data_IF_707309759465
#
_entry.id   IF_707309759465
#
_cell.length_a   1.000
_cell.length_b   1.000
_cell.length_c   1.000
_cell.angle_alpha   90.00
_cell.angle_beta   90.00
_cell.angle_gamma   90.00
#
_symmetry.space_group_name_H-M   'P 1'
#
loop_
_entity.id
_entity.type
_entity.pdbx_description
1 polymer ?
#
# COMPACT_ATOMS: atom_id res chain seq x y z
N UNK A 1 32.27 25.13 31.36
CA UNK A 1 31.12 24.71 31.62
C UNK A 1 30.22 23.95 30.45
N UNK A 2 30.67 22.81 30.20
CA UNK A 2 29.64 21.97 28.88
C UNK A 2 28.79 20.79 29.79
N UNK A 3 27.76 20.93 29.72
CA UNK A 3 26.55 20.43 30.58
C UNK A 3 26.28 18.64 29.60
N UNK A 4 27.11 17.73 29.79
CA UNK A 4 26.79 16.11 29.42
C UNK A 4 25.26 15.82 29.76
N UNK A 5 24.17 16.34 28.86
CA UNK A 5 23.15 15.31 29.29
C UNK A 5 23.66 13.87 29.06
N UNK A 6 23.40 13.35 30.01
CA UNK A 6 22.79 11.74 30.08
C UNK A 6 21.51 11.64 29.73
N UNK A 7 21.12 10.94 28.55
CA UNK A 7 19.92 10.73 27.92
C UNK A 7 20.01 9.04 28.57
N UNK A 8 19.28 9.31 29.67
CA UNK A 8 18.36 8.39 30.53
C UNK A 8 17.94 7.36 29.40
N UNK A 9 18.28 6.23 29.04
CA UNK A 9 17.87 5.20 27.86
C UNK A 9 17.02 4.20 28.96
N UNK A 10 15.75 4.33 28.70
CA UNK A 10 14.62 3.60 29.68
C UNK A 10 14.74 2.28 29.28
N UNK A 11 14.81 1.65 30.20
CA UNK A 11 15.09 -0.10 30.38
C UNK A 11 15.01 -1.38 29.33
N UNK A 12 13.91 -0.56 28.48
CA UNK A 12 13.92 -1.85 27.52
C UNK A 12 15.04 -2.09 26.12
N UNK A 13 15.51 -0.93 26.46
CA UNK A 13 16.59 -0.62 24.84
C UNK A 13 17.81 -1.74 25.13
N UNK A 14 17.98 -2.16 26.09
CA UNK A 14 19.46 -2.67 26.40
C UNK A 14 19.50 -4.52 26.51
N UNK A 15 19.75 -5.31 25.29
CA UNK A 15 20.00 -6.44 25.17
C UNK A 15 21.22 -7.10 25.98
N UNK A 16 20.86 -8.41 26.32
CA UNK A 16 22.20 -9.54 26.70
C UNK A 16 23.24 -10.34 24.88
N UNK A 17 24.03 -10.32 25.81
CA UNK A 17 25.13 -10.79 24.27
C UNK A 17 23.91 -12.17 24.13
N UNK A 18 23.45 -13.05 24.57
CA UNK A 18 22.65 -14.08 24.50
C UNK A 18 21.33 -13.38 23.44
N UNK A 19 21.28 -12.20 23.98
CA UNK A 19 19.62 -12.36 23.13
C UNK A 19 19.95 -11.32 21.52
N UNK A 20 21.22 -10.67 22.02
CA UNK A 20 21.38 -9.81 21.12
C UNK A 20 22.74 -10.28 19.47
N UNK A 21 22.72 -11.83 19.73
CA UNK A 21 23.31 -12.83 19.12
C UNK A 21 22.59 -13.39 18.43
N UNK A 22 21.09 -13.90 19.10
CA UNK A 22 19.98 -14.96 19.06
C UNK A 22 19.53 -13.94 17.65
N UNK A 23 19.21 -12.37 17.91
CA UNK A 23 18.44 -11.57 17.16
C UNK A 23 19.09 -11.57 15.90
N UNK A 24 20.51 -11.58 15.43
CA UNK A 24 21.28 -11.55 14.48
C UNK A 24 21.64 -12.95 14.13
N UNK A 25 21.60 -13.77 14.45
CA UNK A 25 21.72 -14.91 13.97
C UNK A 25 23.31 -15.71 14.22
N UNK A 26 24.27 -14.95 14.74
CA UNK A 26 25.69 -15.25 15.03
C UNK A 26 25.81 -15.69 16.03
N UNK A 27 27.27 -16.22 16.07
CA UNK A 27 27.95 -16.69 17.20
C UNK A 27 28.10 -15.88 18.33
N UNK A 28 27.73 -15.85 19.67
CA UNK A 28 28.22 -15.11 20.66
C UNK A 28 30.01 -14.33 20.86
N UNK A 29 30.75 -15.20 19.86
CA UNK A 29 32.05 -14.57 20.38
C UNK A 29 32.34 -13.87 19.06
N UNK A 30 31.34 -13.79 18.00
CA UNK A 30 31.47 -12.58 16.53
C UNK A 30 31.31 -11.86 17.26
N UNK A 31 29.92 -12.10 17.74
CA UNK A 31 28.93 -10.73 18.54
C UNK A 31 30.40 -9.69 19.45
N UNK A 32 30.83 -10.81 20.60
CA UNK A 32 32.16 -9.90 21.35
C UNK A 32 33.19 -9.56 20.26
N UNK A 33 33.59 -10.01 19.42
CA UNK A 33 34.39 -9.61 18.66
C UNK A 33 33.58 -8.24 17.97
N UNK A 34 32.47 -8.18 17.42
CA UNK A 34 32.61 -6.86 16.87
C UNK A 34 31.95 -5.63 17.41
N UNK A 35 31.59 -5.79 19.05
CA UNK A 35 32.06 -4.94 19.94
C UNK A 35 33.47 -4.45 20.17
N UNK A 36 34.06 -6.06 20.54
CA UNK A 36 35.62 -5.15 20.85
C UNK A 36 36.44 -4.35 19.43
N UNK A 37 35.92 -4.61 18.26
CA UNK A 37 36.42 -3.62 17.07
C UNK A 37 35.74 -2.15 17.05
N UNK A 38 34.87 -2.43 17.73
CA UNK A 38 33.95 -1.26 17.98
C UNK A 38 32.70 -1.11 16.59
N UNK A 39 32.48 -2.34 16.11
CA UNK A 39 31.28 -2.44 15.03
C UNK A 39 29.73 -2.05 15.82
N UNK A 40 29.71 -2.41 16.97
CA UNK A 40 28.50 -2.14 17.75
C UNK A 40 28.72 -1.34 19.17
N UNK A 41 27.46 -0.52 19.01
CA UNK A 41 28.05 0.07 20.17
C UNK A 41 27.50 -0.34 21.55
N UNK A 42 28.41 -0.98 22.35
CA UNK A 42 27.81 -1.82 23.68
C UNK A 42 28.36 -0.95 25.12
N UNK A 43 27.85 -1.16 26.24
CA UNK A 43 28.25 -0.58 27.24
C UNK A 43 28.70 -1.68 28.01
N UNK A 44 29.24 -1.80 28.78
CA UNK A 44 29.55 -2.48 30.54
C UNK A 44 29.13 -2.50 31.48
N UNK A 45 28.47 -3.30 32.07
CA UNK A 45 27.76 -2.96 33.08
C UNK A 45 28.86 -3.38 34.36
N UNK A 46 28.78 -2.29 35.61
CA UNK A 46 30.01 -2.48 36.77
C UNK A 46 30.25 -4.24 37.31
N UNK A 47 29.46 -5.30 36.75
CA UNK A 47 29.96 -6.56 37.03
C UNK A 47 30.40 -7.66 35.82
N UNK A 48 30.86 -6.60 34.75
CA UNK A 48 31.49 -6.78 33.86
C UNK A 48 30.74 -7.14 32.91
N UNK A 49 29.63 -7.70 32.26
CA UNK A 49 28.85 -7.93 31.57
C UNK A 49 28.21 -7.02 30.70
N UNK A 50 28.64 -7.29 29.17
CA UNK A 50 28.74 -6.29 28.04
C UNK A 50 26.93 -6.12 27.50
N UNK A 51 26.34 -5.08 27.29
CA UNK A 51 24.71 -4.61 26.87
C UNK A 51 24.62 -3.91 26.03
N UNK A 52 24.24 -4.57 25.07
CA UNK A 52 23.91 -3.83 23.37
C UNK A 52 22.89 -3.00 22.91
N UNK A 53 22.85 -2.06 22.18
CA UNK A 53 21.64 -1.23 22.36
C UNK A 53 20.91 -1.80 21.44
N UNK A 54 19.70 -2.31 21.35
CA UNK A 54 18.76 -2.61 20.54
C UNK A 54 18.42 -2.30 19.32
N UNK A 55 18.53 -0.76 19.05
CA UNK A 55 18.74 0.06 17.51
C UNK A 55 19.68 -0.53 17.08
N UNK A 56 20.92 -0.65 17.91
CA UNK A 56 22.62 -0.76 17.27
C UNK A 56 22.06 -2.21 16.60
N UNK A 57 21.69 -3.24 17.45
CA UNK A 57 21.41 -4.11 16.98
C UNK A 57 20.16 -4.34 15.61
N UNK A 58 19.37 -4.21 15.55
CA UNK A 58 18.44 -3.95 14.99
C UNK A 58 19.15 -3.51 13.17
N UNK A 59 19.94 -2.54 13.96
CA UNK A 59 20.56 -1.46 12.58
C UNK A 59 21.46 -2.63 11.48
N UNK A 60 21.71 -3.69 12.47
CA UNK A 60 22.68 -4.68 11.51
C UNK A 60 21.82 -5.79 11.13
N UNK A 61 20.40 -5.79 11.44
CA UNK A 61 19.67 -7.15 10.64
C UNK A 61 19.51 -6.72 8.93
N UNK A 62 19.90 -7.98 8.05
CA UNK A 62 19.46 -7.04 6.59
C UNK A 62 18.35 -7.00 6.40
N UNK A 63 18.64 -5.42 6.20
CA UNK A 63 17.30 -4.96 5.27
C UNK A 63 16.61 -6.11 4.44
N UNK A 64 15.33 -6.58 4.56
CA UNK A 64 14.54 -6.62 3.14
C UNK A 64 14.97 -6.35 1.89
N UNK A 65 15.76 -6.77 1.11
CA UNK A 65 15.92 -5.82 -0.31
C UNK A 65 14.57 -5.81 -0.84
N UNK A 66 13.86 -4.07 -0.62
CA UNK A 66 12.82 -3.65 -0.53
C UNK A 66 12.51 -4.11 -2.11
N UNK A 67 11.84 -4.90 -2.90
CA UNK A 67 11.58 -5.12 -3.83
C UNK A 67 10.72 -3.71 -4.84
N UNK A 68 11.96 -3.46 -5.21
CA UNK A 68 11.71 -2.15 -6.07
C UNK A 68 11.05 -1.76 -6.59
N UNK A 69 9.99 -1.11 -6.28
CA UNK A 69 8.40 -0.70 -6.99
C UNK A 69 8.95 -0.65 -8.65
N UNK A 70 7.88 -1.40 -9.61
CA UNK A 70 8.11 -1.53 -10.74
C UNK A 70 6.66 -1.09 -11.41
N UNK A 71 6.68 -0.22 -12.42
CA UNK A 71 5.33 0.06 -13.24
C UNK A 71 4.80 -1.03 -14.13
N UNK A 72 3.77 -0.96 -14.20
CA UNK A 72 3.02 -1.92 -15.28
C UNK A 72 3.43 -2.39 -16.14
N UNK A 73 4.16 -1.31 -16.82
CA UNK A 73 4.38 -1.03 -18.40
C UNK A 73 5.95 -2.06 -17.91
N UNK A 74 7.19 -1.48 -16.97
CA UNK A 74 7.72 -2.16 -16.63
C UNK A 74 7.85 -3.78 -16.28
N UNK A 75 6.53 -4.16 -16.08
CA UNK A 75 5.90 -5.44 -15.68
C UNK A 75 5.88 -6.37 -17.19
N UNK A 76 5.93 -5.52 -18.39
CA UNK A 76 5.48 -5.96 -19.41
C UNK A 76 4.24 -5.67 -19.62
N UNK A 77 3.10 -5.17 -19.45
CA UNK A 77 1.66 -5.12 -19.23
C UNK A 77 1.45 -3.55 -19.44
N UNK A 78 0.97 -3.59 -21.15
CA UNK A 78 0.31 -2.21 -21.30
C UNK A 78 -0.80 -1.86 -20.52
N UNK A 79 -1.05 -0.61 -20.03
CA UNK A 79 -1.79 -0.21 -19.53
C UNK A 79 -3.01 -0.62 -19.94
N UNK A 80 -3.54 0.16 -21.48
CA UNK A 80 -4.08 0.22 -22.21
C UNK A 80 -5.31 -1.40 -22.39
N UNK A 81 -4.32 -2.45 -21.93
CA UNK A 81 -4.95 -3.88 -22.64
C UNK A 81 -5.52 -4.08 -20.76
N UNK A 82 -4.90 -3.33 -19.74
CA UNK A 82 -5.55 -3.83 -18.56
C UNK A 82 -6.87 -3.25 -18.46
N UNK A 83 -6.77 -2.31 -18.81
CA UNK A 83 -7.96 -1.11 -18.67
C UNK A 83 -9.22 -2.09 -19.83
N UNK A 84 -8.50 -2.63 -20.90
CA UNK A 84 -9.72 -2.93 -21.71
C UNK A 84 -10.20 -4.38 -21.45
N UNK A 85 -9.11 -5.08 -19.94
CA UNK A 85 -9.77 -6.63 -19.62
C UNK A 85 -10.65 -6.06 -18.60
N UNK A 86 -10.27 -5.07 -17.76
CA UNK A 86 -11.03 -4.40 -16.46
C UNK A 86 -12.72 -4.04 -16.94
N UNK A 87 -12.09 -3.55 -18.02
CA UNK A 87 -13.86 -2.46 -18.96
C UNK A 87 -14.79 -4.06 -19.42
N UNK A 88 -14.40 -4.93 -20.09
CA UNK A 88 -14.69 -6.03 -20.58
C UNK A 88 -15.18 -7.02 -19.10
N UNK A 89 -14.43 -7.31 -18.33
CA UNK A 89 -15.18 -7.99 -16.69
C UNK A 89 -16.16 -6.97 -16.38
N UNK A 90 -16.02 -5.62 -16.20
CA UNK A 90 -17.16 -4.98 -15.41
C UNK A 90 -18.71 -5.39 -16.21
N UNK A 91 -18.31 -4.74 -17.45
CA UNK A 91 -19.50 -5.12 -18.48
C UNK A 91 -19.72 -6.50 -18.18
N UNK A 92 -19.45 -7.50 -18.39
CA UNK A 92 -19.77 -8.64 -18.43
C UNK A 92 -20.42 -8.80 -16.60
N UNK A 93 -20.13 -8.99 -15.51
CA UNK A 93 -20.40 -9.04 -14.23
C UNK A 93 -21.64 -7.87 -13.75
N UNK A 94 -21.62 -6.95 -14.23
CA UNK A 94 -22.60 -5.82 -14.34
C UNK A 94 -24.09 -5.96 -14.43
N UNK A 95 -24.24 -6.95 -15.45
CA UNK A 95 -25.46 -7.07 -15.59
C UNK A 95 -26.30 -7.95 -15.22
N UNK A 96 -25.49 -8.84 -14.23
CA UNK A 96 -25.96 -9.66 -12.61
C UNK A 96 -25.95 -9.10 -11.58
N UNK A 97 -26.14 -7.75 -11.48
CA UNK A 97 -26.06 -7.35 -9.77
C UNK A 97 -27.50 -6.63 -9.82
N UNK A 98 -27.94 -7.25 -8.55
CA UNK A 98 -29.41 -6.67 -8.54
C UNK A 98 -29.69 -5.35 -7.96
N UNK A 99 -28.78 -4.31 -7.70
CA UNK A 99 -28.90 -3.26 -7.49
C UNK A 99 -29.15 -2.35 -8.63
N UNK A 100 -28.22 -2.74 -9.69
CA UNK A 100 -28.14 -2.03 -11.40
C UNK A 100 -29.47 -2.08 -11.67
N UNK A 101 -30.32 -2.79 -11.76
CA UNK A 101 -31.41 -3.00 -12.45
C UNK A 101 -32.58 -1.36 -11.42
N UNK A 102 -31.74 -1.33 -10.57
CA UNK A 102 -32.56 -0.22 -9.45
C UNK A 102 -32.17 1.38 -9.81
N UNK A 103 -31.59 1.10 -10.96
CA UNK A 103 -30.59 3.04 -11.64
C UNK A 103 -31.12 3.11 -13.01
N UNK A 104 -31.74 4.43 -12.85
CA UNK A 104 -31.97 4.94 -14.74
C UNK A 104 -31.33 4.47 -15.10
N UNK A 105 -30.80 4.79 -16.72
CA UNK A 105 -30.40 4.72 -18.00
C UNK A 105 -29.24 6.08 -18.13
N UNK A 106 -29.66 7.00 -17.46
CA UNK A 106 -29.09 8.35 -17.21
C UNK A 106 -27.46 8.29 -15.77
N UNK A 107 -28.46 7.44 -14.69
CA UNK A 107 -27.06 7.54 -13.59
C UNK A 107 -26.71 5.96 -13.95
N UNK A 108 -26.71 5.04 -14.65
CA UNK A 108 -26.03 4.34 -15.59
C UNK A 108 -24.68 4.53 -16.78
N UNK A 109 -25.10 5.17 -17.12
CA UNK A 109 -24.31 5.98 -18.33
C UNK A 109 -22.88 6.77 -17.86
N UNK A 110 -23.69 7.58 -16.88
CA UNK A 110 -22.71 8.43 -15.82
C UNK A 110 -21.90 7.88 -15.04
N UNK A 111 -22.36 6.42 -13.90
CA UNK A 111 -21.27 5.84 -13.77
C UNK A 111 -20.53 4.97 -14.52
N UNK A 112 -20.60 4.42 -15.63
CA UNK A 112 -19.89 4.07 -16.66
C UNK A 112 -18.86 5.20 -16.84
N UNK A 113 -19.18 6.22 -17.16
CA UNK A 113 -18.05 7.92 -17.87
C UNK A 113 -17.00 7.86 -16.41
N UNK A 114 -17.59 7.93 -15.58
CA UNK A 114 -16.58 8.38 -14.23
C UNK A 114 -16.01 6.57 -13.75
N UNK A 115 -16.93 5.63 -13.90
CA UNK A 115 -15.78 4.26 -13.35
C UNK A 115 -14.50 4.38 -14.18
N UNK A 116 -14.64 4.62 -15.71
CA UNK A 116 -13.94 4.73 -16.73
C UNK A 116 -12.56 5.59 -16.62
N UNK A 117 -13.01 7.12 -16.63
CA UNK A 117 -12.11 8.08 -15.76
C UNK A 117 -11.65 7.50 -14.65
N UNK A 118 -12.30 6.93 -13.59
CA UNK A 118 -11.60 6.62 -12.00
C UNK A 118 -10.01 5.55 -12.20
N UNK A 119 -10.86 4.01 -13.50
CA UNK A 119 -9.79 3.32 -13.73
C UNK A 119 -8.59 3.49 -14.49
N UNK A 120 -8.71 4.77 -15.19
CA UNK A 120 -7.15 5.52 -15.97
C UNK A 120 -6.47 5.92 -15.07
N UNK A 121 -7.33 6.94 -13.86
CA UNK A 121 -6.14 7.44 -12.75
C UNK A 121 -5.56 6.16 -11.96
N UNK A 122 -6.21 5.20 -12.02
CA UNK A 122 -5.47 4.30 -10.93
C UNK A 122 -4.75 3.41 -11.38
N UNK A 123 -4.70 2.96 -12.92
CA UNK A 123 -3.89 2.17 -13.45
C UNK A 123 -2.84 3.11 -13.75
N UNK A 124 -2.76 4.63 -14.04
CA UNK A 124 -1.51 5.38 -14.50
C UNK A 124 -0.96 5.99 -13.06
N UNK A 125 -1.70 5.46 -11.83
CA UNK A 125 -0.84 5.56 -10.51
C UNK A 125 0.10 4.36 -10.35
N UNK A 126 -0.53 3.11 -10.96
CA UNK A 126 0.30 1.59 -10.79
C UNK A 126 1.18 2.03 -11.83
N UNK A 127 1.39 2.74 -13.16
CA UNK A 127 2.15 2.57 -14.13
C UNK A 127 3.31 3.62 -13.85
N UNK A 128 3.11 5.11 -12.87
CA UNK A 128 4.36 6.12 -12.97
C UNK A 128 5.00 5.99 -11.68
N UNK A 129 6.13 6.02 -12.22
CA UNK A 129 7.21 5.74 -11.21
C UNK A 129 7.43 6.79 -9.93
N UNK A 130 7.51 7.82 -10.54
CA UNK A 130 7.94 9.34 -9.93
C UNK A 130 7.03 9.22 -8.88
N UNK A 131 7.15 9.46 -7.75
CA UNK A 131 6.21 9.90 -6.49
C UNK A 131 5.40 10.89 -6.86
N UNK A 132 5.70 12.14 -6.58
CA UNK A 132 5.27 13.23 -7.52
C UNK A 132 3.86 13.00 -8.48
N UNK A 133 4.27 12.59 -9.36
CA UNK A 133 3.20 11.83 -10.51
C UNK A 133 1.88 11.00 -9.82
N UNK A 134 2.67 10.49 -9.06
CA UNK A 134 1.79 9.52 -8.57
C UNK A 134 0.56 9.83 -7.31
N UNK A 135 1.11 11.31 -6.73
CA UNK A 135 0.61 11.52 -5.75
C UNK A 135 -0.41 12.15 -6.14
N UNK A 136 -0.42 12.94 -7.24
CA UNK A 136 -0.83 13.72 -7.87
C UNK A 136 -2.28 12.90 -9.01
N UNK A 137 -2.11 11.79 -9.22
CA UNK A 137 -2.90 11.09 -9.89
C UNK A 137 -4.14 10.40 -9.16
N UNK A 138 -3.47 10.15 -7.84
CA UNK A 138 -4.64 9.79 -6.69
C UNK A 138 -5.54 10.84 -6.09
N UNK A 139 -4.59 12.24 -5.96
CA UNK A 139 -5.34 13.16 -5.73
C UNK A 139 -6.53 13.90 -6.45
N UNK A 140 -6.38 13.14 -8.24
CA UNK A 140 -7.45 13.65 -9.24
C UNK A 140 -8.18 12.23 -8.80
N UNK A 141 -7.68 11.25 -8.43
CA UNK A 141 -8.99 9.92 -8.47
C UNK A 141 -9.85 10.29 -7.07
N UNK A 142 -9.26 10.63 -5.82
CA UNK A 142 -9.73 10.86 -4.78
C UNK A 142 -10.69 12.27 -4.88
N UNK A 143 -10.66 13.26 -5.75
CA UNK A 143 -11.44 14.12 -6.26
C UNK A 143 -12.69 13.99 -6.86
N UNK A 144 -12.52 13.08 -7.74
CA UNK A 144 -13.40 12.32 -8.47
C UNK A 144 -14.29 11.51 -7.95
N UNK A 145 -13.86 10.91 -6.90
CA UNK A 145 -14.44 9.74 -5.69
C UNK A 145 -15.55 10.61 -4.88
N UNK A 146 -14.83 12.05 -4.18
CA UNK A 146 -15.59 12.54 -3.80
C UNK A 146 -16.83 13.21 -4.74
N UNK A 147 -16.52 13.98 -5.66
CA UNK A 147 -17.34 14.31 -6.72
C UNK A 147 -18.64 13.11 -6.86
N UNK A 148 -18.28 11.56 -7.26
CA UNK A 148 -19.22 10.90 -7.15
C UNK A 148 -19.69 11.18 -6.00
N UNK A 149 -19.89 10.77 -4.47
CA UNK A 149 -20.29 10.83 -3.53
C UNK A 149 -21.27 12.01 -3.56
N UNK A 150 -21.19 13.35 -4.00
CA UNK A 150 -22.12 14.14 -4.15
C UNK A 150 -23.40 14.09 -5.21
N UNK A 151 -22.58 13.45 -6.20
CA UNK A 151 -23.97 13.06 -7.55
C UNK A 151 -24.77 11.97 -6.99
N UNK A 152 -24.08 10.73 -6.70
CA UNK A 152 -25.13 9.82 -5.67
C UNK A 152 -26.18 10.33 -4.82
N UNK A 153 -25.49 11.29 -3.88
CA UNK A 153 -26.72 11.96 -2.82
C UNK A 153 -27.74 12.76 -4.00
N UNK A 154 -27.11 13.64 -4.89
CA UNK A 154 -28.02 14.36 -5.46
C UNK A 154 -29.45 13.70 -6.21
N UNK A 155 -28.57 12.79 -7.00
CA UNK A 155 -29.50 11.70 -7.46
C UNK A 155 -30.56 10.37 -6.76
N UNK A 156 -30.38 10.64 -5.26
CA UNK A 156 -31.38 10.00 -4.65
C UNK A 156 -30.71 8.78 -3.96
N UNK A 157 -29.35 8.50 -4.35
CA UNK A 157 -28.65 7.37 -4.01
C UNK A 157 -28.65 6.83 -2.36
N UNK A 158 -28.62 6.01 -1.57
CA UNK A 158 -28.25 5.65 -0.04
C UNK A 158 -26.63 5.71 -0.49
N UNK A 159 -26.19 5.88 0.69
CA UNK A 159 -24.18 5.61 1.12
C UNK A 159 -24.59 4.26 0.68
N UNK A 160 -25.22 3.43 1.46
CA UNK A 160 -24.78 2.08 0.89
C UNK A 160 -25.24 1.77 -0.47
N UNK A 161 -25.86 2.01 -1.36
CA UNK A 161 -26.27 1.72 -2.41
C UNK A 161 -24.74 2.54 -3.41
N UNK A 162 -23.82 3.33 -2.76
CA UNK A 162 -22.79 4.00 -3.89
C UNK A 162 -21.56 3.61 -3.64
N UNK A 163 -21.88 2.74 -1.80
CA UNK A 163 -20.58 2.04 -2.07
C UNK A 163 -20.69 0.90 -2.28
N UNK A 164 -21.61 0.27 -2.17
CA UNK A 164 -22.41 -1.28 -3.02
C UNK A 164 -21.46 -1.59 -4.61
N UNK A 165 -22.52 -0.53 -5.00
CA UNK A 165 -21.55 0.24 -6.54
C UNK A 165 -20.12 0.40 -6.59
N UNK A 166 -19.53 1.15 -5.63
CA UNK A 166 -17.98 0.91 -5.21
C UNK A 166 -17.37 0.06 -5.56
N UNK A 167 -17.95 -1.50 -4.59
CA UNK A 167 -17.28 -2.24 -4.23
C UNK A 167 -17.54 -3.36 -4.77
N UNK A 168 -18.33 -3.02 -5.97
CA UNK A 168 -18.33 -4.14 -7.20
C UNK A 168 -16.78 -3.63 -8.23
N UNK A 169 -16.99 -2.48 -8.23
CA UNK A 169 -15.63 -2.11 -9.11
C UNK A 169 -14.29 -2.23 -8.52
N UNK A 170 -13.94 -2.36 -7.15
CA UNK A 170 -13.19 -2.48 -6.90
C UNK A 170 -12.69 -4.19 -6.63
N UNK A 171 -13.68 -4.92 -6.49
CA UNK A 171 -13.43 -6.09 -6.87
C UNK A 171 -13.02 -6.32 -8.16
N UNK A 172 -13.23 -6.07 -9.56
CA UNK A 172 -13.05 -6.50 -10.54
C UNK A 172 -11.91 -5.44 -10.84
N UNK A 173 -11.25 -4.97 -10.33
CA UNK A 173 -10.57 -4.39 -10.62
C UNK A 173 -9.33 -4.77 -9.86
N UNK A 174 -9.38 -5.09 -8.57
CA UNK A 174 -8.58 -6.05 -7.41
C UNK A 174 -8.15 -7.23 -8.67
N UNK A 175 -9.08 -7.89 -9.29
CA UNK A 175 -9.23 -9.38 -10.03
C UNK A 175 -8.61 -9.11 -11.11
N UNK A 176 -8.24 -8.14 -12.02
CA UNK A 176 -7.30 -7.91 -12.92
C UNK A 176 -6.24 -7.37 -12.51
N UNK A 177 -5.69 -6.90 -11.94
CA UNK A 177 -4.37 -6.61 -10.56
C UNK A 177 -4.07 -8.37 -10.54
N UNK A 178 -4.80 -9.01 -10.06
CA UNK A 178 -4.31 -10.39 -9.75
C UNK A 178 -3.76 -11.24 -11.31
N UNK A 179 -5.03 -11.10 -11.79
CA UNK A 179 -4.41 -11.85 -13.38
C UNK A 179 -3.24 -10.97 -13.81
N UNK A 180 -2.70 -9.54 -14.11
CA UNK A 180 -1.69 -9.01 -13.88
C UNK A 180 -0.13 -10.04 -13.37
N UNK A 181 -0.43 -9.90 -12.54
CA UNK A 181 0.52 -10.85 -11.69
C UNK A 181 0.60 -12.04 -12.03
N UNK A 182 -0.89 -13.00 -12.40
CA UNK A 182 -0.37 -14.24 -13.01
C UNK A 182 0.40 -14.27 -14.40
N UNK A 183 -0.13 -13.11 -15.20
CA UNK A 183 0.10 -13.84 -16.67
C UNK A 183 1.68 -13.35 -16.58
N UNK A 184 2.18 -12.35 -15.52
CA UNK A 184 3.84 -11.60 -15.68
C UNK A 184 4.57 -12.91 -14.88
N UNK A 185 4.01 -13.72 -13.96
CA UNK A 185 4.45 -14.62 -13.11
C UNK A 185 5.05 -14.14 -12.50
N UNK A 186 5.00 -13.06 -11.64
CA UNK A 186 5.51 -12.00 -10.24
C UNK A 186 5.68 -13.00 -9.61
N UNK A 187 7.35 -12.46 -9.09
CA UNK A 187 7.64 -13.05 -7.67
C UNK A 187 6.63 -12.59 -6.54
N UNK A 188 6.41 -13.84 -5.64
CA UNK A 188 5.80 -13.35 -4.40
C UNK A 188 5.23 -11.87 -4.44
N UNK A 189 6.96 -11.22 -3.32
CA UNK A 189 6.82 -10.43 -2.82
C UNK A 189 6.51 -9.10 -3.95
N UNK A 190 6.52 -8.80 -5.45
CA UNK A 190 6.58 -7.94 -6.57
C UNK A 190 4.92 -7.45 -6.39
N UNK A 191 4.16 -8.90 -6.42
CA UNK A 191 3.10 -9.10 -6.48
C UNK A 191 2.04 -8.03 -5.73
N UNK A 192 2.35 -8.75 -4.05
CA UNK A 192 2.13 -8.12 -3.03
C UNK A 192 2.15 -6.59 -2.92
N UNK A 193 3.75 -6.17 -3.33
CA UNK A 193 3.34 -4.69 -3.31
C UNK A 193 2.51 -4.16 -4.41
N UNK A 194 2.44 -4.90 -5.61
CA UNK A 194 1.37 -4.18 -6.61
C UNK A 194 -0.32 -4.32 -6.00
N UNK A 195 -0.15 -5.14 -5.24
CA UNK A 195 -1.67 -5.61 -4.66
C UNK A 195 -2.20 -4.39 -3.56
N UNK A 196 -0.96 -4.03 -2.57
CA UNK A 196 -0.62 -3.30 -1.54
C UNK A 196 -1.23 -2.22 -2.15
N UNK A 197 -0.20 -1.21 -2.90
CA UNK A 197 -0.74 -0.34 -4.07
C UNK A 197 -2.12 -0.13 -4.51
N UNK A 198 -2.32 -0.67 -4.99
CA UNK A 198 -3.82 -0.74 -5.96
C UNK A 198 -4.76 -1.08 -4.92
N UNK A 199 -4.84 -1.22 -3.36
CA UNK A 199 -6.25 -1.32 -2.30
C UNK A 199 -5.53 -0.10 -1.90
N UNK A 200 -4.33 0.25 -1.50
CA UNK A 200 -4.11 1.99 -0.47
C UNK A 200 -4.76 2.67 -1.43
N UNK A 201 -4.78 2.88 -2.73
CA UNK A 201 -4.90 3.60 -3.87
C UNK A 201 -6.95 3.51 -3.64
N UNK A 202 -7.49 2.54 -3.52
CA UNK A 202 -8.99 2.49 -4.14
C UNK A 202 -9.81 2.76 -2.43
N UNK A 203 -8.99 2.44 -1.43
CA UNK A 203 -8.91 3.18 0.00
C UNK A 203 -9.53 4.63 0.12
N UNK A 204 -8.26 5.50 -0.17
CA UNK A 204 -8.30 6.82 -0.34
C UNK A 204 -10.00 7.26 -1.61
N UNK A 205 -10.61 6.45 -2.46
CA UNK A 205 -10.96 6.83 -3.23
C UNK A 205 -13.00 6.70 -2.31
N UNK A 206 -12.77 5.26 -1.56
CA UNK A 206 -13.61 5.16 -1.21
C UNK A 206 -13.85 6.41 0.02
N UNK A 207 -12.94 6.39 0.82
CA UNK A 207 -12.91 7.09 1.88
C UNK A 207 -13.49 8.90 1.36
N UNK A 208 -12.78 9.05 0.24
CA UNK A 208 -13.45 10.25 -0.68
C UNK A 208 -14.80 10.45 -1.30
N UNK A 209 -15.38 9.35 -1.72
CA UNK A 209 -16.54 8.91 -1.74
C UNK A 209 -17.53 9.09 -0.88
N UNK A 210 -17.54 8.47 0.41
CA UNK A 210 -18.40 8.78 1.31
C UNK A 210 -18.07 10.12 2.15
N UNK A 211 -17.23 10.96 1.90
CA UNK A 211 -17.18 12.16 2.36
C UNK A 211 -17.79 13.31 1.15
N UNK A 212 -18.02 12.80 0.54
CA UNK A 212 -18.33 13.45 -0.94
C UNK A 212 -19.96 13.18 -1.05
N UNK A 213 -20.53 12.30 -0.60
CA UNK A 213 -21.96 11.52 0.19
C UNK A 213 -21.92 12.16 0.98
N UNK A 214 -21.53 12.18 2.06
CA UNK A 214 -22.11 13.03 3.13
C UNK A 214 -21.79 14.29 3.55
N UNK A 215 -21.30 15.04 2.82
CA UNK A 215 -21.60 16.82 2.26
C UNK A 215 -22.95 17.37 1.86
#
# INVERSE_FOLDING_TARGET
>A
MYRISTRTVAGGDWLTLGEASRLLGVDPDTLRRWADNGKIDVFTTPGGHRRFLRASIDAMLPRPRQARRQSLTALGEAPDRVASEFRRRVRTDLASQDWYSRFDEDSLRWFRERGMRMSELLLGHLDTTRRAGRDQLIEQASLLGREYGVEAKRRGLSLGEATQAFLFFRARFMAEIAQVARRRALASEQASLLFEEADRALDRVILALIQGHQA
#
